data_IF_918354147138
#
_entry.id   IF_918354147138
#
_cell.length_a   1.000
_cell.length_b   1.000
_cell.length_c   1.000
_cell.angle_alpha   90.00
_cell.angle_beta   90.00
_cell.angle_gamma   90.00
#
_symmetry.space_group_name_H-M   'P 1'
#
loop_
_entity.id
_entity.type
_entity.pdbx_description
1 polymer ?
#
# COMPACT_ATOMS: atom_id res chain seq x y z
N UNK A 1 -7.26 -47.44 -33.92
CA UNK A 1 -8.20 -46.22 -33.10
C UNK A 1 -7.14 -45.69 -31.84
N UNK A 2 -6.62 -45.04 -31.83
CA UNK A 2 -5.86 -44.29 -31.13
C UNK A 2 -6.29 -42.92 -30.48
N UNK A 3 -7.11 -43.23 -29.55
CA UNK A 3 -8.46 -42.29 -29.01
C UNK A 3 -7.20 -41.05 -28.19
N UNK A 4 -7.77 -39.92 -28.24
CA UNK A 4 -6.97 -38.70 -27.53
C UNK A 4 -7.28 -38.63 -26.38
N UNK A 5 -6.47 -38.86 -25.18
CA UNK A 5 -6.82 -38.72 -23.64
C UNK A 5 -5.60 -37.79 -23.38
N UNK A 6 -5.36 -36.36 -23.73
CA UNK A 6 -4.70 -35.16 -23.08
C UNK A 6 -5.00 -33.95 -23.37
N UNK A 7 -6.36 -33.66 -22.34
CA UNK A 7 -7.32 -32.85 -22.32
C UNK A 7 -7.68 -32.35 -21.12
N UNK A 8 -7.88 -33.20 -19.94
CA UNK A 8 -8.41 -32.87 -19.17
C UNK A 8 -8.01 -32.71 -17.46
N UNK A 9 -6.23 -33.21 -17.83
CA UNK A 9 -5.26 -33.06 -16.71
C UNK A 9 -4.87 -31.75 -16.58
N UNK A 10 -4.27 -30.99 -17.58
CA UNK A 10 -4.15 -29.15 -17.76
C UNK A 10 -5.29 -28.50 -17.30
N UNK A 11 -6.38 -28.15 -17.20
CA UNK A 11 -7.53 -27.51 -16.92
C UNK A 11 -7.81 -27.92 -15.23
N UNK A 12 -7.60 -28.87 -15.27
CA UNK A 12 -7.75 -29.06 -13.98
C UNK A 12 -6.56 -28.53 -13.05
N UNK A 13 -6.00 -28.95 -13.01
CA UNK A 13 -4.39 -28.08 -12.49
C UNK A 13 -4.62 -26.64 -12.16
N UNK A 14 -4.88 -25.94 -13.45
CA UNK A 14 -5.06 -24.40 -13.67
C UNK A 14 -6.17 -24.16 -12.86
N UNK A 15 -7.00 -24.56 -12.76
CA UNK A 15 -8.26 -24.38 -11.94
C UNK A 15 -7.65 -24.72 -10.18
N UNK A 16 -7.06 -25.40 -10.20
CA UNK A 16 -6.43 -25.82 -8.67
C UNK A 16 -5.49 -24.81 -8.10
N UNK A 17 -4.72 -24.54 -9.14
CA UNK A 17 -3.47 -23.15 -9.04
C UNK A 17 -4.19 -21.95 -8.51
N UNK A 18 -5.43 -21.69 -9.60
CA UNK A 18 -6.14 -20.29 -9.28
C UNK A 18 -6.53 -20.52 -7.71
N UNK A 19 -7.27 -21.52 -7.32
CA UNK A 19 -8.05 -21.84 -6.09
C UNK A 19 -7.03 -21.44 -4.92
N UNK A 20 -5.86 -22.40 -5.39
CA UNK A 20 -4.92 -21.84 -3.97
C UNK A 20 -4.66 -20.84 -4.02
N UNK A 21 -4.17 -19.83 -5.02
CA UNK A 21 -3.79 -18.32 -5.39
C UNK A 21 -4.93 -17.66 -4.72
N UNK A 22 -6.17 -17.64 -4.62
CA UNK A 22 -7.18 -17.29 -3.97
C UNK A 22 -7.14 -17.22 -2.82
N UNK A 23 -6.93 -18.69 -2.38
CA UNK A 23 -6.99 -18.99 -0.93
C UNK A 23 -6.31 -18.13 -0.13
N UNK A 24 -4.55 -18.63 -0.70
CA UNK A 24 -3.62 -17.57 -0.33
C UNK A 24 -4.17 -16.43 0.17
N UNK A 25 -4.36 -15.31 -0.72
CA UNK A 25 -4.40 -14.29 -0.64
C UNK A 25 -5.53 -13.52 0.10
N UNK A 26 -6.74 -14.66 0.25
CA UNK A 26 -7.82 -14.60 1.74
C UNK A 26 -7.24 -14.88 2.97
N UNK A 27 -6.18 -15.98 2.94
CA UNK A 27 -5.19 -15.84 4.11
C UNK A 27 -4.63 -14.69 4.46
N UNK A 28 -3.96 -13.97 3.82
CA UNK A 28 -3.15 -12.98 3.91
C UNK A 28 -4.33 -11.71 4.67
N UNK A 29 -5.45 -11.42 3.95
CA UNK A 29 -6.13 -10.77 4.35
C UNK A 29 -7.07 -11.04 5.92
N UNK A 30 -7.08 -12.20 6.73
CA UNK A 30 -7.48 -12.86 7.44
C UNK A 30 -5.87 -12.73 8.79
N UNK A 31 -4.67 -12.46 8.14
CA UNK A 31 -4.00 -12.33 9.07
C UNK A 31 -3.21 -13.83 9.26
N UNK A 32 -3.77 -14.83 8.51
CA UNK A 32 -3.51 -16.25 8.62
C UNK A 32 -2.16 -16.52 7.73
N UNK A 33 -1.08 -16.07 8.08
CA UNK A 33 0.24 -15.82 6.73
C UNK A 33 0.89 -17.60 6.48
N UNK A 34 1.00 -18.20 7.66
CA UNK A 34 1.46 -19.40 7.55
C UNK A 34 0.68 -20.19 6.46
N UNK A 35 -0.71 -20.27 6.72
CA UNK A 35 -1.43 -21.29 5.71
C UNK A 35 -1.81 -19.99 4.18
N UNK A 36 -1.73 -18.77 4.09
CA UNK A 36 -1.08 -18.11 3.19
C UNK A 36 0.32 -19.10 2.48
N UNK A 37 1.21 -18.78 2.94
CA UNK A 37 2.73 -19.53 2.16
C UNK A 37 2.55 -20.93 1.80
N UNK A 38 2.20 -21.93 2.68
CA UNK A 38 1.33 -23.19 2.02
C UNK A 38 0.49 -23.44 0.88
N UNK A 39 -0.44 -22.23 0.91
CA UNK A 39 -1.41 -22.26 -0.41
C UNK A 39 -0.93 -21.47 -1.38
N UNK A 40 -0.06 -20.78 -1.25
CA UNK A 40 0.66 -20.04 -2.73
C UNK A 40 2.09 -21.49 -2.95
N UNK A 41 2.66 -22.36 -2.11
CA UNK A 41 3.15 -23.40 -2.71
C UNK A 41 2.41 -24.17 -2.83
N UNK A 42 1.27 -24.43 -3.19
CA UNK A 42 0.25 -25.34 -3.43
C UNK A 42 0.19 -24.80 -4.88
N UNK A 43 -0.12 -23.65 -5.29
CA UNK A 43 -0.43 -23.11 -6.32
C UNK A 43 0.73 -23.31 -7.24
N UNK A 44 1.93 -23.36 -6.52
CA UNK A 44 3.24 -23.18 -7.65
C UNK A 44 3.17 -24.75 -8.03
N UNK A 45 3.09 -25.78 -6.89
CA UNK A 45 3.27 -27.14 -7.39
C UNK A 45 1.97 -27.24 -8.29
N UNK A 46 0.93 -26.65 -8.52
CA UNK A 46 0.10 -27.44 -10.04
C UNK A 46 0.80 -26.78 -11.03
N UNK A 47 1.92 -26.05 -11.13
CA UNK A 47 2.40 -24.94 -12.32
C UNK A 47 2.88 -26.49 -13.11
N UNK A 48 2.69 -25.75 -14.79
CA UNK A 48 2.96 -27.31 -15.86
C UNK A 48 4.16 -26.36 -16.62
N UNK A 49 5.25 -26.79 -17.07
CA UNK A 49 5.71 -26.18 -17.90
C UNK A 49 6.84 -24.67 -17.33
N UNK A 50 7.09 -24.05 -18.24
CA UNK A 50 7.88 -22.59 -18.01
C UNK A 50 7.27 -22.02 -17.07
N UNK A 51 7.70 -20.58 -16.21
CA UNK A 51 7.65 -19.86 -15.26
C UNK A 51 7.11 -19.04 -16.34
N UNK A 52 5.73 -18.27 -15.98
CA UNK A 52 5.04 -17.16 -16.21
C UNK A 52 4.87 -15.97 -15.40
N UNK A 53 3.96 -15.11 -15.95
CA UNK A 53 3.10 -13.38 -15.28
C UNK A 53 2.34 -14.42 -13.92
N UNK A 54 2.04 -15.50 -14.30
CA UNK A 54 0.86 -15.50 -12.97
C UNK A 54 1.83 -16.40 -12.18
N UNK A 55 2.89 -17.32 -12.05
CA UNK A 55 4.02 -17.92 -11.39
C UNK A 55 4.47 -17.18 -10.62
N UNK A 56 5.19 -15.89 -11.33
CA UNK A 56 5.99 -14.55 -10.77
C UNK A 56 4.63 -13.71 -10.02
N UNK A 57 3.45 -13.56 -10.14
CA UNK A 57 2.96 -13.08 -9.27
C UNK A 57 2.57 -13.90 -7.92
N UNK A 58 1.97 -15.31 -7.89
CA UNK A 58 2.31 -16.24 -6.67
C UNK A 58 3.18 -16.07 -5.93
N UNK A 59 4.41 -16.08 -6.36
CA UNK A 59 6.08 -15.38 -5.84
C UNK A 59 6.34 -14.48 -5.26
N UNK A 60 5.44 -13.30 -5.48
CA UNK A 60 5.32 -11.92 -5.13
C UNK A 60 4.58 -12.27 -3.71
N UNK A 61 2.95 -12.98 -3.91
CA UNK A 61 2.31 -13.08 -2.48
C UNK A 61 2.79 -14.37 -1.83
N UNK A 62 3.90 -14.90 -2.07
CA UNK A 62 4.19 -16.01 -1.44
C UNK A 62 5.58 -15.30 -0.46
N UNK A 63 6.22 -14.43 -0.99
CA UNK A 63 7.25 -13.64 -0.40
C UNK A 63 6.43 -12.95 0.63
N UNK A 64 5.74 -12.12 0.17
CA UNK A 64 4.70 -11.28 1.53
C UNK A 64 4.10 -11.55 2.66
N UNK A 65 3.31 -12.84 1.74
CA UNK A 65 3.22 -13.98 3.40
C UNK A 65 4.41 -14.44 4.00
N UNK A 66 5.25 -14.49 3.42
CA UNK A 66 6.95 -15.05 4.36
C UNK A 66 7.32 -13.95 5.32
N UNK A 67 7.12 -13.07 4.66
CA UNK A 67 7.57 -11.79 5.41
C UNK A 67 6.80 -11.24 6.47
N UNK A 68 5.56 -11.59 6.22
CA UNK A 68 4.81 -11.39 7.51
C UNK A 68 4.39 -12.23 8.46
N UNK A 69 4.53 -13.49 8.20
CA UNK A 69 4.81 -14.43 9.11
C UNK A 69 5.69 -15.04 9.75
N UNK A 70 7.09 -14.01 9.60
CA UNK A 70 8.18 -13.59 10.14
C UNK A 70 9.29 -14.55 9.66
N UNK A 71 9.35 -15.10 8.15
CA UNK A 71 10.29 -16.40 7.40
C UNK A 71 11.13 -15.16 6.70
N UNK A 72 11.55 -14.12 7.18
CA UNK A 72 12.33 -12.97 6.59
C UNK A 72 13.67 -13.45 5.73
N UNK A 73 14.24 -14.73 6.04
CA UNK A 73 14.83 -15.19 5.25
C UNK A 73 14.30 -16.01 3.68
N UNK A 74 13.29 -16.85 4.13
CA UNK A 74 12.52 -17.17 3.32
C UNK A 74 11.84 -16.02 1.89
N UNK A 75 11.43 -14.99 2.81
CA UNK A 75 10.91 -14.55 1.52
C UNK A 75 12.56 -13.73 0.69
N UNK A 76 13.24 -13.22 1.47
CA UNK A 76 14.74 -12.76 0.64
C UNK A 76 14.97 -13.88 -0.33
N UNK A 77 14.68 -15.29 -0.18
CA UNK A 77 15.12 -15.81 -0.98
C UNK A 77 14.18 -16.23 -2.36
N UNK A 78 12.42 -15.83 -2.00
CA UNK A 78 11.79 -15.98 -3.00
C UNK A 78 12.04 -14.96 -3.68
N UNK A 79 12.27 -13.47 -3.30
CA UNK A 79 12.61 -12.40 -4.29
C UNK A 79 13.86 -12.78 -5.04
N UNK A 80 14.86 -13.49 -3.93
CA UNK A 80 16.11 -13.51 -4.89
C UNK A 80 15.97 -14.94 -6.38
N UNK A 81 14.65 -15.67 -6.45
CA UNK A 81 14.70 -16.32 -7.59
C UNK A 81 13.96 -16.05 -8.57
N UNK A 82 12.55 -14.64 -8.16
CA UNK A 82 12.56 -13.63 -9.24
C UNK A 82 13.45 -13.11 -9.42
N UNK A 83 14.46 -12.31 -9.02
CA UNK A 83 15.33 -11.46 -9.67
C UNK A 83 16.34 -12.64 -10.04
N UNK A 84 16.43 -13.55 -10.24
CA UNK A 84 17.57 -14.29 -11.00
C UNK A 84 16.74 -14.93 -12.20
N UNK A 85 15.28 -15.14 -12.38
CA UNK A 85 14.57 -15.53 -13.43
C UNK A 85 14.75 -14.57 -14.19
N UNK A 86 14.52 -13.17 -14.08
CA UNK A 86 14.34 -12.03 -14.77
C UNK A 86 15.02 -10.35 -14.68
N UNK A 87 15.78 -10.59 -13.75
CA UNK A 87 16.17 -9.15 -13.08
C UNK A 87 15.07 -7.98 -12.87
N UNK A 88 14.24 -8.59 -12.62
CA UNK A 88 12.69 -7.86 -12.00
C UNK A 88 13.39 -6.78 -11.27
N UNK A 89 13.03 -5.20 -11.44
CA UNK A 89 13.24 -3.92 -10.86
C UNK A 89 12.27 -4.21 -9.32
N UNK A 90 10.86 -4.64 -9.46
CA UNK A 90 9.97 -4.63 -8.16
C UNK A 90 10.73 -5.60 -7.27
N UNK A 91 11.20 -6.75 -7.92
CA UNK A 91 11.49 -7.78 -6.72
C UNK A 91 12.86 -7.55 -6.27
N UNK A 92 13.81 -6.44 -6.94
CA UNK A 92 15.07 -5.59 -6.16
C UNK A 92 14.76 -4.95 -4.95
N UNK A 93 13.70 -4.27 -5.30
CA UNK A 93 12.89 -3.07 -4.57
C UNK A 93 13.00 -3.48 -2.93
N UNK A 94 11.81 -4.48 -3.34
CA UNK A 94 11.36 -5.16 -2.01
C UNK A 94 12.16 -6.25 -1.31
N UNK A 95 13.38 -6.64 -2.36
CA UNK A 95 14.36 -7.15 -1.08
C UNK A 95 14.86 -6.10 -0.32
N UNK A 96 15.40 -5.43 -1.40
CA UNK A 96 15.78 -4.18 -0.64
C UNK A 96 15.18 -4.02 0.79
N UNK A 97 14.20 -3.09 0.64
CA UNK A 97 13.11 -3.45 1.78
C UNK A 97 13.00 -4.10 3.08
N UNK A 98 13.63 -5.61 2.72
CA UNK A 98 13.61 -6.68 3.80
C UNK A 98 14.81 -6.34 4.36
N UNK A 99 16.07 -6.09 3.37
CA UNK A 99 17.49 -5.68 3.75
C UNK A 99 17.58 -4.56 4.75
N UNK A 100 16.61 -3.50 4.70
CA UNK A 100 16.80 -2.14 5.47
C UNK A 100 15.88 -2.58 6.73
N UNK A 101 14.84 -3.54 6.97
CA UNK A 101 14.19 -4.37 8.04
C UNK A 101 15.02 -4.91 8.76
N UNK A 102 16.35 -5.53 8.19
CA UNK A 102 17.27 -6.21 8.97
C UNK A 102 18.20 -6.27 9.38
N UNK A 103 18.72 -4.13 9.23
CA UNK A 103 19.32 -3.51 9.46
C UNK A 103 20.63 -3.83 8.63
N UNK A 104 20.56 -4.39 7.56
CA UNK A 104 21.92 -4.47 6.21
C UNK A 104 21.18 -3.59 5.69
N UNK A 105 21.63 -2.20 5.72
CA UNK A 105 21.40 -0.59 4.74
C UNK A 105 22.54 -0.91 3.86
N UNK A 106 23.73 -1.50 3.76
CA UNK A 106 24.39 -1.90 2.71
C UNK A 106 23.50 -2.50 1.51
N UNK A 107 23.47 -3.92 1.48
CA UNK A 107 22.32 -4.68 0.40
C UNK A 107 21.16 -3.80 0.37
N UNK A 108 20.61 -2.94 1.30
CA UNK A 108 18.71 -2.65 0.64
C UNK A 108 19.72 -1.43 -0.27
N UNK A 109 20.37 -0.47 -0.24
CA UNK A 109 20.90 0.50 -0.66
C UNK A 109 21.69 0.05 -2.18
N UNK A 110 22.09 -1.35 -2.07
CA UNK A 110 22.61 -1.87 -3.74
C UNK A 110 21.53 -2.69 -4.52
N UNK A 111 20.66 -2.99 -3.62
CA UNK A 111 18.94 -4.13 -4.43
C UNK A 111 18.58 -1.87 -4.53
N UNK A 112 18.03 -1.23 -4.41
CA UNK A 112 17.69 -0.01 -4.37
C UNK A 112 18.27 0.31 -6.22
N UNK A 113 19.80 1.04 -5.90
CA UNK A 113 20.38 1.27 -7.34
C UNK A 113 20.21 0.28 -8.00
N UNK A 114 20.16 -1.06 -8.05
CA UNK A 114 20.17 -2.05 -9.07
C UNK A 114 18.48 -1.75 -9.54
N UNK A 115 17.42 -2.29 -9.01
CA UNK A 115 16.08 -1.83 -9.16
C UNK A 115 16.12 -0.42 -9.89
N UNK A 116 16.30 0.90 -9.61
CA UNK A 116 16.29 1.62 -10.59
C UNK A 116 17.12 1.82 -11.90
N UNK A 117 18.50 0.92 -11.86
CA UNK A 117 18.64 0.89 -13.38
C UNK A 117 18.26 -0.34 -14.04
N UNK A 118 17.63 -0.93 -13.42
CA UNK A 118 16.47 -1.81 -14.76
C UNK A 118 15.29 -1.12 -14.94
N UNK A 119 14.48 -0.08 -14.43
CA UNK A 119 13.59 0.51 -14.38
C UNK A 119 13.86 2.22 -14.36
N UNK A 120 14.38 2.73 -14.95
CA UNK A 120 14.95 4.05 -14.78
C UNK A 120 14.09 5.25 -15.19
N UNK A 121 13.24 5.01 -15.24
CA UNK A 121 12.08 6.03 -15.75
C UNK A 121 10.49 5.55 -14.81
N UNK A 122 10.93 4.81 -13.69
CA UNK A 122 9.65 4.42 -13.09
C UNK A 122 9.58 5.52 -11.59
N UNK A 123 8.81 6.52 -12.11
CA UNK A 123 8.66 7.60 -10.73
C UNK A 123 8.01 6.82 -9.33
N UNK A 124 7.44 6.00 -9.38
CA UNK A 124 6.72 5.30 -8.05
C UNK A 124 8.08 4.97 -7.54
N UNK A 125 9.05 4.43 -8.09
CA UNK A 125 10.25 3.34 -7.73
C UNK A 125 10.98 4.22 -6.83
N UNK A 126 11.07 5.28 -7.70
CA UNK A 126 12.37 6.73 -6.69
C UNK A 126 11.27 7.29 -5.53
N UNK A 127 10.32 7.35 -5.58
CA UNK A 127 9.18 7.60 -4.42
C UNK A 127 9.44 6.38 -3.58
N UNK A 128 8.91 4.95 -3.45
CA UNK A 128 9.42 4.39 -2.62
C UNK A 128 10.39 4.13 -2.50
N UNK A 129 11.60 4.10 -3.31
CA UNK A 129 13.25 4.23 -2.14
C UNK A 129 13.36 5.32 -1.18
N UNK A 130 12.07 6.38 -1.95
CA UNK A 130 12.65 8.01 -0.53
C UNK A 130 12.04 7.48 0.50
N UNK A 131 10.82 7.11 0.16
CA UNK A 131 10.28 6.82 1.50
C UNK A 131 10.52 5.54 2.53
N UNK A 132 11.36 4.81 1.95
CA UNK A 132 11.96 3.64 2.59
C UNK A 132 13.29 4.39 3.41
N UNK A 133 14.19 5.13 2.77
CA UNK A 133 15.04 5.77 3.26
C UNK A 133 14.75 6.78 4.60
N UNK A 134 13.75 7.54 4.37
CA UNK A 134 13.17 8.27 5.05
C UNK A 134 12.61 7.72 6.65
N UNK A 135 12.05 6.75 6.26
CA UNK A 135 11.68 5.95 7.49
C UNK A 135 13.35 5.46 8.56
N UNK A 136 13.99 5.13 7.56
CA UNK A 136 15.49 4.59 8.26
C UNK A 136 16.15 5.81 8.70
N UNK A 137 15.65 7.44 8.43
CA UNK A 137 16.70 8.41 8.94
C UNK A 137 17.46 9.13 7.46
N UNK A 138 17.69 8.39 6.87
CA UNK A 138 18.22 8.64 5.60
C UNK A 138 17.59 9.54 4.33
N UNK A 139 17.30 10.89 4.98
CA UNK A 139 16.27 11.83 4.47
C UNK A 139 16.71 12.82 3.28
N UNK A 140 18.34 12.90 3.60
CA UNK A 140 19.28 13.71 2.56
C UNK A 140 19.31 12.83 1.37
N UNK A 141 19.76 11.18 1.82
CA UNK A 141 20.02 10.26 0.58
C UNK A 141 18.71 10.17 -0.19
N UNK A 142 17.78 10.19 0.62
CA UNK A 142 16.46 9.64 -0.13
C UNK A 142 16.09 11.16 -0.95
N UNK A 143 16.37 12.43 -0.73
CA UNK A 143 16.06 13.57 -1.72
C UNK A 143 17.39 13.14 -2.74
N UNK A 144 18.60 12.88 -3.01
CA UNK A 144 19.03 12.80 -3.88
C UNK A 144 18.51 11.69 -5.04
N UNK A 145 17.53 10.71 -4.88
CA UNK A 145 16.84 9.80 -5.89
C UNK A 145 15.78 10.53 -6.21
N UNK A 146 15.06 11.20 -5.13
CA UNK A 146 13.90 12.01 -5.82
C UNK A 146 14.50 13.02 -6.80
N UNK A 147 15.44 13.82 -6.55
CA UNK A 147 16.06 14.73 -7.50
C UNK A 147 16.59 14.38 -8.73
N UNK A 148 16.89 13.41 -8.76
CA UNK A 148 17.11 11.87 -9.87
C UNK A 148 15.86 11.97 -10.86
N UNK A 149 14.73 11.90 -9.63
CA UNK A 149 13.58 11.35 -10.74
C UNK A 149 12.90 12.72 -11.48
N UNK A 150 13.20 13.51 -10.70
CA UNK A 150 12.60 15.23 -11.55
C UNK A 150 13.38 15.75 -12.54
N UNK A 151 14.67 14.79 -13.08
CA UNK A 151 15.37 14.80 -14.49
C UNK A 151 14.61 14.28 -15.25
N UNK A 152 13.70 12.70 -15.09
CA UNK A 152 13.05 12.33 -15.88
C UNK A 152 12.15 13.33 -16.40
N UNK A 153 11.43 13.32 -18.13
CA UNK A 153 10.72 14.06 -18.27
C UNK A 153 9.42 13.10 -18.79
N UNK A 154 8.87 13.88 -17.70
CA UNK A 154 7.12 13.51 -17.75
C UNK A 154 6.40 13.56 -19.56
N UNK A 155 5.57 12.65 -19.47
CA UNK A 155 5.19 12.66 -21.16
C UNK A 155 3.91 12.43 -20.86
N UNK A 156 3.02 11.63 -19.93
CA UNK A 156 2.03 11.40 -19.33
C UNK A 156 1.20 12.39 -18.03
N UNK A 157 -0.40 12.54 -17.94
CA UNK A 157 -0.65 12.81 -16.65
C UNK A 157 -0.32 11.80 -15.75
N UNK A 158 -0.17 11.24 -15.57
CA UNK A 158 0.64 10.00 -14.14
C UNK A 158 1.94 10.66 -14.19
N UNK A 159 2.87 10.84 -15.04
CA UNK A 159 3.81 11.46 -14.85
C UNK A 159 3.87 12.97 -14.02
N UNK A 160 3.13 13.97 -14.82
CA UNK A 160 2.68 14.96 -14.19
C UNK A 160 2.37 14.76 -12.63
N UNK A 161 1.41 14.12 -12.20
CA UNK A 161 0.96 13.49 -10.49
C UNK A 161 1.72 13.41 -9.90
N UNK A 162 2.76 11.92 -10.52
CA UNK A 162 4.27 11.83 -9.81
C UNK A 162 5.39 12.61 -9.51
N UNK A 163 5.36 13.67 -10.26
CA UNK A 163 6.30 14.67 -9.96
C UNK A 163 5.61 15.77 -9.23
N UNK A 164 4.10 16.36 -9.93
CA UNK A 164 3.45 16.70 -8.14
C UNK A 164 4.10 16.15 -6.77
N UNK A 165 3.54 14.99 -6.31
CA UNK A 165 4.29 14.34 -5.31
C UNK A 165 5.38 14.19 -4.19
N UNK A 166 6.80 14.29 -6.24
CA UNK A 166 8.02 14.20 -6.04
C UNK A 166 8.02 15.96 -5.16
N UNK A 167 7.94 17.17 -5.75
CA UNK A 167 7.39 18.69 -5.44
C UNK A 167 7.43 18.68 -4.02
N UNK A 168 6.17 18.05 -3.39
CA UNK A 168 5.41 18.09 -2.24
C UNK A 168 6.66 17.77 -1.11
N UNK A 169 7.44 15.97 -1.21
CA UNK A 169 7.99 15.77 -0.50
C UNK A 169 9.18 17.03 -0.14
N UNK A 170 9.69 17.32 -1.36
CA UNK A 170 10.95 18.18 -1.27
C UNK A 170 10.58 19.83 -0.88
N UNK A 171 9.24 19.93 -0.48
CA UNK A 171 8.51 21.42 0.09
C UNK A 171 8.53 22.48 -1.10
N UNK A 172 8.65 21.97 -2.47
CA UNK A 172 8.28 23.07 -3.41
C UNK A 172 6.80 23.25 -3.82
N UNK A 173 6.24 23.44 -2.85
CA UNK A 173 4.48 23.31 -3.11
C UNK A 173 4.24 23.81 -4.59
N UNK A 174 4.38 24.88 -5.10
CA UNK A 174 4.60 26.11 -5.76
C UNK A 174 4.41 25.03 -7.26
N UNK A 175 5.92 24.43 -7.53
CA UNK A 175 6.32 23.08 -8.50
C UNK A 175 5.39 22.24 -8.64
N UNK A 176 4.83 21.84 -7.21
CA UNK A 176 3.84 20.92 -6.98
C UNK A 176 2.50 21.14 -7.66
N UNK A 177 2.02 22.27 -7.69
CA UNK A 177 0.89 22.75 -7.76
C UNK A 177 0.94 22.74 -9.43
N UNK A 178 2.05 23.30 -10.08
CA UNK A 178 1.59 23.76 -11.36
C UNK A 178 1.92 21.96 -11.84
N UNK A 179 2.41 20.86 -11.83
CA UNK A 179 2.43 19.76 -11.97
C UNK A 179 1.34 18.71 -11.85
N UNK A 180 0.70 19.25 -10.97
CA UNK A 180 -0.49 18.31 -10.52
C UNK A 180 -1.67 18.89 -11.33
N UNK A 181 -1.38 20.68 -11.59
CA UNK A 181 -2.99 21.08 -12.46
C UNK A 181 -2.49 20.12 -14.10
N UNK A 182 -1.64 19.79 -14.32
CA UNK A 182 -1.19 19.56 -15.74
C UNK A 182 -1.80 18.19 -15.70
N UNK A 183 -1.46 17.30 -14.57
CA UNK A 183 -2.22 16.14 -15.03
C UNK A 183 -4.00 16.61 -14.90
N UNK A 184 -4.66 17.16 -13.80
CA UNK A 184 -5.95 17.22 -13.87
C UNK A 184 -6.40 18.19 -15.35
N UNK A 185 -5.53 18.92 -15.71
CA UNK A 185 -5.86 19.43 -17.31
C UNK A 185 -5.82 18.38 -18.06
N UNK A 186 -5.17 17.16 -18.30
CA UNK A 186 -5.42 15.71 -18.79
C UNK A 186 -6.08 14.87 -18.31
N UNK A 187 -7.17 15.29 -17.37
CA UNK A 187 -8.27 15.04 -16.45
C UNK A 187 -7.56 13.59 -15.88
N UNK A 188 -6.96 13.39 -15.57
CA UNK A 188 -6.45 12.34 -13.97
C UNK A 188 -6.75 12.81 -13.23
N UNK A 189 -7.86 12.26 -12.52
CA UNK A 189 -8.66 12.58 -11.19
C UNK A 189 -8.29 12.42 -10.25
N UNK A 190 -7.19 11.63 -9.78
CA UNK A 190 -6.76 10.88 -8.85
C UNK A 190 -5.43 12.23 -8.27
N UNK A 191 -5.19 13.30 -9.26
CA UNK A 191 -4.28 14.40 -9.19
C UNK A 191 -5.02 15.47 -8.31
N UNK A 192 -6.64 15.61 -7.69
CA UNK A 192 -7.64 16.08 -7.07
C UNK A 192 -6.89 15.67 -5.79
N UNK A 193 -6.44 14.62 -5.30
CA UNK A 193 -5.69 14.24 -4.24
C UNK A 193 -4.90 14.64 -3.67
N UNK A 194 -4.06 14.54 -4.44
CA UNK A 194 -2.81 15.01 -4.25
C UNK A 194 -2.50 16.51 -4.33
N UNK A 195 -3.56 17.24 -4.84
CA UNK A 195 -3.40 18.55 -4.73
C UNK A 195 -4.07 19.14 -3.74
N UNK A 196 -4.90 18.28 -2.99
CA UNK A 196 -5.38 18.58 -1.39
C UNK A 196 -4.82 18.33 -0.53
N UNK A 197 -3.65 17.43 -0.64
CA UNK A 197 -2.66 17.03 0.01
C UNK A 197 -1.75 18.70 -0.14
N UNK A 198 -1.00 18.95 -0.70
CA UNK A 198 0.13 20.20 -1.04
C UNK A 198 -0.69 21.34 -0.17
N UNK A 199 -2.19 21.59 -0.47
CA UNK A 199 -2.78 22.78 -0.20
C UNK A 199 -2.68 22.69 1.50
N UNK A 200 -2.73 21.38 2.22
CA UNK A 200 -3.26 21.30 3.47
C UNK A 200 -1.64 21.37 3.75
N UNK A 201 -0.46 21.17 3.11
CA UNK A 201 1.29 20.97 3.27
C UNK A 201 1.15 22.67 3.70
N UNK A 202 0.54 23.64 2.84
CA UNK A 202 0.49 24.83 3.07
C UNK A 202 -0.01 25.49 4.05
N UNK A 203 -1.13 24.99 4.41
CA UNK A 203 -2.19 25.31 5.53
C UNK A 203 -3.03 25.74 4.56
N UNK A 204 -3.35 25.77 3.81
CA UNK A 204 -4.91 26.51 3.00
C UNK A 204 -6.09 25.32 3.22
N UNK A 205 -6.74 25.44 3.77
CA UNK A 205 -7.51 23.64 4.26
C UNK A 205 -8.50 24.34 3.38
N UNK A 206 -8.93 25.63 3.39
CA UNK A 206 -10.10 25.69 2.18
C UNK A 206 -10.24 25.08 0.95
N UNK A 207 -8.55 25.41 0.28
CA UNK A 207 -8.12 25.10 -0.86
C UNK A 207 -8.10 22.91 -0.58
N UNK A 208 -7.23 22.69 0.25
CA UNK A 208 -6.95 21.38 0.73
C UNK A 208 -8.92 20.52 0.50
N UNK A 209 -9.84 21.11 1.24
CA UNK A 209 -10.69 20.50 1.20
C UNK A 209 -11.64 20.66 0.10
N UNK A 210 -11.58 21.63 -0.98
CA UNK A 210 -12.25 21.78 -2.19
C UNK A 210 -11.84 20.84 -3.16
N UNK A 211 -10.52 20.34 -3.26
CA UNK A 211 -9.81 19.68 -4.02
C UNK A 211 -9.92 18.13 -3.41
N UNK A 212 -10.20 17.88 -2.22
CA UNK A 212 -10.48 16.31 -1.74
C UNK A 212 -12.10 16.11 -1.88
N UNK A 213 -13.21 17.04 -1.87
CA UNK A 213 -13.89 16.89 -2.31
C UNK A 213 -14.32 16.66 -4.01
N UNK A 214 -13.50 17.16 -4.87
CA UNK A 214 -13.66 16.77 -6.07
C UNK A 214 -13.18 15.25 -6.38
N UNK A 215 -12.15 15.03 -5.35
CA UNK A 215 -12.02 13.34 -5.55
C UNK A 215 -12.92 12.75 -5.37
N UNK A 216 -13.33 12.71 -3.71
CA UNK A 216 -14.61 12.47 -3.55
C UNK A 216 -15.65 11.81 -4.59
N UNK A 217 -16.33 13.38 -5.21
CA UNK A 217 -16.96 13.21 -6.04
C UNK A 217 -16.91 12.39 -6.87
N UNK A 218 -15.81 11.83 -7.62
CA UNK A 218 -15.54 11.16 -8.53
C UNK A 218 -15.91 9.76 -8.14
N UNK A 219 -16.47 9.02 -7.60
CA UNK A 219 -16.30 8.24 -6.88
C UNK A 219 -14.80 6.44 -6.81
N UNK A 220 -13.89 7.36 -7.61
CA UNK A 220 -12.49 6.78 -7.83
C UNK A 220 -11.65 7.06 -6.71
N UNK A 221 -12.24 6.78 -5.30
CA UNK A 221 -11.48 6.82 -4.23
C UNK A 221 -11.09 5.19 -3.35
N UNK A 222 -10.21 4.80 -2.97
CA UNK A 222 -10.10 3.96 -2.24
C UNK A 222 -9.74 3.99 -0.47
N UNK A 223 -9.79 3.22 -0.11
CA UNK A 223 -9.86 2.85 1.55
C UNK A 223 -8.54 3.23 2.21
N UNK A 224 -7.54 3.53 1.17
CA UNK A 224 -6.37 4.07 1.96
C UNK A 224 -6.11 5.42 2.46
N UNK A 225 -6.67 5.92 0.32
CA UNK A 225 -6.90 7.29 0.27
C UNK A 225 -7.95 8.12 1.17
N UNK A 226 -9.28 7.36 1.54
CA UNK A 226 -9.99 8.31 2.50
C UNK A 226 -9.62 8.02 3.89
N UNK A 227 -8.88 6.96 4.36
CA UNK A 227 -8.18 6.76 5.82
C UNK A 227 -6.91 7.85 6.04
N UNK A 228 -6.46 8.51 5.26
CA UNK A 228 -5.71 9.34 5.00
C UNK A 228 -6.14 10.59 4.90
N UNK A 229 -6.88 10.94 4.12
CA UNK A 229 -8.17 11.96 4.18
C UNK A 229 -8.62 12.51 5.71
N UNK A 230 -8.99 11.17 6.50
CA UNK A 230 -9.36 11.12 8.09
C UNK A 230 -8.65 11.72 9.09
N UNK A 231 -7.17 11.11 8.85
CA UNK A 231 -6.04 11.36 9.74
C UNK A 231 -5.64 12.76 9.23
N UNK A 232 -5.84 13.52 8.03
CA UNK A 232 -5.36 14.81 8.07
C UNK A 232 -6.42 15.78 8.77
N UNK A 233 -7.76 15.32 8.95
CA UNK A 233 -8.32 15.87 9.47
C UNK A 233 -8.31 15.75 11.49
N UNK A 234 -7.58 14.50 11.72
CA UNK A 234 -7.54 14.50 12.91
C UNK A 234 -6.82 15.60 13.51
N UNK A 235 -5.39 15.19 12.52
CA UNK A 235 -4.48 16.34 12.86
C UNK A 235 -4.99 18.10 12.95
N UNK A 236 -5.67 18.06 12.31
CA UNK A 236 -6.24 19.58 12.52
C UNK A 236 -7.42 19.56 13.66
N UNK A 237 -7.95 18.46 14.37
CA UNK A 237 -8.74 19.05 15.18
C UNK A 237 -10.00 18.87 14.70
N UNK A 238 -9.98 18.95 13.37
CA UNK A 238 -11.64 18.60 12.47
C UNK A 238 -12.28 16.94 12.63
N UNK A 239 -12.91 16.18 14.28
CA UNK A 239 -12.96 15.36 14.65
C UNK A 239 -14.48 14.36 13.41
N UNK A 240 -15.13 15.75 13.84
CA UNK A 240 -16.35 14.95 13.15
C UNK A 240 -15.95 14.58 11.10
N UNK A 241 -15.30 15.71 10.93
CA UNK A 241 -15.35 15.32 9.33
C UNK A 241 -14.28 14.26 8.98
N UNK A 242 -13.25 13.93 9.91
CA UNK A 242 -12.84 13.29 10.30
C UNK A 242 -13.33 11.53 10.47
N UNK A 243 -14.34 11.75 11.60
CA UNK A 243 -15.03 10.61 11.68
C UNK A 243 -16.20 10.10 9.89
N UNK A 244 -16.39 11.06 9.34
CA UNK A 244 -17.27 11.22 7.68
C UNK A 244 -16.29 10.32 7.09
N UNK A 245 -14.98 10.82 6.75
CA UNK A 245 -14.13 9.96 5.91
C UNK A 245 -13.63 8.43 6.24
N UNK A 246 -13.70 8.48 7.55
CA UNK A 246 -13.72 6.85 8.26
C UNK A 246 -14.95 6.03 7.99
N UNK A 247 -16.06 6.89 8.03
CA UNK A 247 -17.46 6.05 7.33
C UNK A 247 -17.60 5.45 6.00
N UNK A 248 -17.15 6.56 5.25
CA UNK A 248 -17.04 6.71 3.93
C UNK A 248 -16.04 5.38 3.48
N UNK A 249 -15.13 5.36 4.50
CA UNK A 249 -13.99 4.35 3.88
C UNK A 249 -14.60 2.91 3.92
N UNK A 250 -15.10 2.63 4.98
CA UNK A 250 -15.89 1.43 5.69
C UNK A 250 -16.65 0.82 4.66
N UNK A 251 -17.91 2.05 4.03
CA UNK A 251 -18.72 1.25 2.89
C UNK A 251 -18.55 1.27 1.81
N UNK A 252 -16.69 1.20 1.45
CA UNK A 252 -16.65 0.44 -0.05
C UNK A 252 -16.36 -0.91 -0.13
N UNK A 253 -16.46 -1.02 -1.32
CA UNK A 253 -17.04 -2.59 -1.58
C UNK A 253 -15.34 -3.28 -1.01
N UNK A 254 -14.56 -2.98 -1.36
CA UNK A 254 -13.37 -3.23 -0.51
C UNK A 254 -12.28 -2.69 0.43
N UNK A 255 -12.32 -2.61 1.39
CA UNK A 255 -11.60 -2.51 2.54
C UNK A 255 -10.93 -3.04 3.35
N UNK A 256 -9.22 -3.26 2.54
CA UNK A 256 -8.03 -3.96 3.05
C UNK A 256 -7.46 -3.89 4.32
N UNK A 257 -7.65 -2.41 4.57
CA UNK A 257 -7.35 -1.67 5.43
C UNK A 257 -8.54 -1.48 7.26
N UNK A 258 -9.56 -2.28 6.57
CA UNK A 258 -11.18 -2.03 8.09
C UNK A 258 -10.11 -1.93 8.91
N UNK A 259 -9.32 -3.28 9.64
CA UNK A 259 -8.95 -2.55 11.23
C UNK A 259 -8.20 -1.27 11.55
N UNK A 260 -7.45 -0.81 11.02
CA UNK A 260 -6.58 0.31 10.73
C UNK A 260 -7.62 1.38 10.91
N UNK A 261 -8.27 1.38 9.78
CA UNK A 261 -9.77 2.30 9.70
C UNK A 261 -10.69 2.71 11.06
N UNK A 262 -11.22 1.36 11.30
CA UNK A 262 -11.98 1.19 12.92
C UNK A 262 -11.10 1.53 13.50
N UNK A 263 -9.82 1.48 13.99
CA UNK A 263 -9.40 1.48 15.78
C UNK A 263 -9.01 3.39 15.08
N UNK A 264 -8.67 4.40 14.07
CA UNK A 264 -8.74 5.67 13.61
C UNK A 264 -10.23 5.93 14.02
N UNK A 265 -11.13 5.15 13.88
CA UNK A 265 -12.32 5.95 14.02
C UNK A 265 -12.97 6.37 15.28
N UNK A 266 -12.64 5.15 15.83
CA UNK A 266 -12.75 5.16 17.38
C UNK A 266 -12.08 6.12 18.36
N UNK A 267 -10.89 6.29 17.90
CA UNK A 267 -10.13 7.62 18.27
C UNK A 267 -10.57 8.80 18.06
N UNK A 268 -11.22 9.14 16.76
CA UNK A 268 -11.34 9.96 16.54
C UNK A 268 -13.07 10.84 17.10
N UNK A 269 -13.56 9.52 17.60
CA UNK A 269 -15.11 9.89 18.84
C UNK A 269 -14.27 10.02 19.84
N UNK A 270 -13.61 9.78 20.43
CA UNK A 270 -12.88 9.82 21.54
C UNK A 270 -12.14 11.59 22.01
N UNK A 271 -11.58 11.69 20.71
CA UNK A 271 -11.16 12.97 20.53
C UNK A 271 -12.16 14.05 20.26
N UNK A 272 -13.51 13.32 19.93
CA UNK A 272 -14.43 14.49 19.70
C UNK A 272 -15.22 14.72 21.33
N UNK A 273 -14.82 13.46 22.02
CA UNK A 273 -15.97 13.67 23.45
C UNK A 273 -17.01 12.50 23.44
N UNK A 274 -17.25 11.72 22.40
CA UNK A 274 -18.21 11.29 22.14
C UNK A 274 -17.46 9.26 22.79
N UNK A 275 -17.70 9.65 24.02
CA UNK A 275 -16.92 8.24 24.28
C UNK A 275 -18.27 7.09 24.80
N UNK A 276 -19.11 7.37 24.39
CA UNK A 276 -20.47 6.63 24.07
C UNK A 276 -20.32 6.00 22.98
N UNK A 277 -20.04 6.57 22.09
CA UNK A 277 -20.32 5.85 20.62
C UNK A 277 -18.79 5.19 20.62
N UNK A 278 -17.63 5.48 20.70
CA UNK A 278 -16.67 5.08 21.26
C UNK A 278 -16.27 3.40 21.54
N UNK A 279 -16.91 3.78 23.22
CA UNK A 279 -17.01 2.21 23.76
C UNK A 279 -17.53 1.43 22.90
N UNK A 280 -18.83 1.53 22.23
CA UNK A 280 -19.60 0.84 21.21
C UNK A 280 -19.27 0.31 20.37
N UNK A 281 -17.92 0.92 19.67
CA UNK A 281 -17.44 1.06 18.55
C UNK A 281 -16.19 -0.33 18.90
N UNK A 282 -15.52 0.20 19.98
CA UNK A 282 -14.05 -0.72 20.34
C UNK A 282 -15.06 -2.17 21.20
N UNK A 283 -16.44 -2.19 21.73
CA UNK A 283 -16.77 -3.59 21.67
C UNK A 283 -17.13 -4.25 20.62
N UNK A 284 -17.71 -4.10 19.45
CA UNK A 284 -17.67 -4.46 18.21
C UNK A 284 -16.27 -4.89 17.59
N UNK A 285 -15.16 -3.97 17.57
CA UNK A 285 -14.13 -4.21 17.65
C UNK A 285 -13.11 -5.07 17.93
N UNK A 286 -13.43 -5.43 19.08
CA UNK A 286 -12.60 -6.49 20.13
C UNK A 286 -13.36 -8.00 19.64
N UNK A 287 -15.01 -7.73 18.76
CA UNK A 287 -15.51 -8.84 18.69
C UNK A 287 -14.76 -9.79 17.47
N UNK A 288 -14.20 -8.56 16.89
CA UNK A 288 -13.71 -8.94 15.13
C UNK A 288 -11.94 -8.91 15.31
N UNK A 289 -11.28 -8.27 16.49
CA UNK A 289 -10.16 -8.46 16.51
C UNK A 289 -10.06 -9.13 18.01
N UNK A 290 -10.10 -10.13 18.64
CA UNK A 290 -9.84 -10.35 20.07
C UNK A 290 -8.35 -10.71 20.43
N UNK A 291 -7.52 -10.42 19.76
CA UNK A 291 -6.31 -10.89 20.17
C UNK A 291 -5.00 -9.66 20.01
N UNK A 292 -6.02 -8.26 20.13
CA UNK A 292 -5.60 -6.76 19.77
C UNK A 292 -5.46 -6.33 21.59
N UNK A 293 -4.11 -6.80 22.33
CA UNK A 293 -4.20 -6.28 23.39
C UNK A 293 -4.64 -4.74 23.51
N UNK A 294 -3.91 -3.83 23.03
CA UNK A 294 -3.60 -2.51 22.95
C UNK A 294 -5.54 -2.40 23.01
N UNK A 295 -6.06 -2.55 21.81
CA UNK A 295 -7.92 -2.24 22.50
C UNK A 295 -8.67 -2.85 23.28
N UNK A 296 -8.12 -4.01 23.94
CA UNK A 296 -8.61 -4.59 25.71
C UNK A 296 -8.01 -3.49 26.05
N UNK A 297 -7.03 -2.85 26.04
CA UNK A 297 -6.51 -1.45 27.25
C UNK A 297 -7.53 -0.72 26.77
N UNK A 298 -7.22 0.06 26.02
CA UNK A 298 -8.57 1.47 25.80
C UNK A 298 -9.93 0.94 25.93
N UNK A 299 -10.35 -0.28 25.80
CA UNK A 299 -11.67 -0.54 26.49
C UNK A 299 -11.75 -0.06 27.65
N UNK A 300 -11.18 -0.44 28.39
CA UNK A 300 -10.70 -0.14 30.03
C UNK A 300 -10.69 0.94 30.60
N UNK A 301 -9.71 1.72 29.35
CA UNK A 301 -10.04 3.41 30.50
C UNK A 301 -11.41 3.40 29.48
N UNK A 302 -12.26 2.97 27.89
CA UNK A 302 -13.15 4.07 27.61
C UNK A 302 -14.59 2.84 28.91
N UNK A 303 -14.15 2.18 29.75
CA UNK A 303 -15.40 2.49 30.49
C UNK A 303 -15.62 2.91 31.79
N UNK A 304 -14.30 3.66 32.12
CA UNK A 304 -14.36 4.71 33.29
C UNK A 304 -14.84 6.18 33.15
N UNK A 305 -15.58 6.37 31.61
CA UNK A 305 -16.09 7.58 30.67
C UNK A 305 -17.28 7.23 30.63
#
# INVERSE_FOLDING_TARGET
>A
TAGMLTGCGSDDKAKDKDAYRQYGINCIENGSYDDAVDAFQKALDQSVGSVGAEELDICYYKAKAQYLSGDVDGAIDTYTAIIDYNKDSDAYYLRGCIYFAKNDSDKGLKDFKTALSENDDNYELYLGVYETLSKYGMNDQGKEYLDNALKLKAKTADDYMQRGRIYTMLGDYDSAIKSLQKAIDEKLVKANYYMGEVYQKKGDNDSSQKYFKKYLDSGEVDSYELMNMGQAQMDNGNYDTAITYFQNALELESVPNKQQITKAMIIAYEYSGDFATAKSKMEEYMKDYPDDEDAAREYQFLETR
#
